data_IF_392944159830
#
_entry.id   IF_392944159830
#
_cell.length_a   1.000
_cell.length_b   1.000
_cell.length_c   1.000
_cell.angle_alpha   90.00
_cell.angle_beta   90.00
_cell.angle_gamma   90.00
#
_symmetry.space_group_name_H-M   'P 1'
#
loop_
_entity.id
_entity.type
_entity.pdbx_description
1 polymer ?
#
# COMPACT_ATOMS: atom_id res chain seq x y z
N UNK A 1 -26.68 -4.02 37.19
CA UNK A 1 -25.80 -5.40 36.73
C UNK A 1 -25.15 -4.98 35.56
N UNK A 2 -24.00 -5.25 35.62
CA UNK A 2 -22.74 -4.93 34.79
C UNK A 2 -22.06 -5.96 34.29
N UNK A 3 -22.82 -6.66 32.81
CA UNK A 3 -22.07 -7.40 32.15
C UNK A 3 -21.24 -6.99 30.99
N UNK A 4 -19.71 -7.54 31.73
CA UNK A 4 -18.43 -7.41 31.20
C UNK A 4 -18.46 -8.83 30.20
N UNK A 5 -18.61 -8.06 29.20
CA UNK A 5 -18.08 -8.96 27.87
C UNK A 5 -16.80 -9.25 27.82
N UNK A 6 -16.16 -9.81 28.07
CA UNK A 6 -14.63 -10.52 27.62
C UNK A 6 -14.23 -10.99 26.59
N UNK A 7 -13.67 -10.34 25.38
CA UNK A 7 -13.23 -11.17 23.92
C UNK A 7 -11.88 -11.46 24.47
N UNK A 8 -12.15 -13.03 24.92
CA UNK A 8 -10.31 -13.32 25.38
C UNK A 8 -10.10 -13.49 23.20
N UNK A 9 -8.88 -13.21 22.69
CA UNK A 9 -8.31 -13.40 21.64
C UNK A 9 -7.03 -14.93 21.90
N UNK A 10 -7.72 -15.83 21.70
CA UNK A 10 -6.62 -17.26 21.42
C UNK A 10 -6.08 -16.62 20.52
N UNK A 11 -4.59 -16.42 20.68
CA UNK A 11 -3.72 -16.06 19.38
C UNK A 11 -2.73 -17.31 19.75
N UNK A 12 -3.39 -18.46 18.50
CA UNK A 12 -2.41 -20.11 18.19
C UNK A 12 -1.35 -19.64 17.86
N UNK A 13 -0.08 -20.20 19.02
CA UNK A 13 1.13 -19.84 17.81
C UNK A 13 1.62 -21.49 17.80
N UNK A 14 1.90 -21.45 16.08
CA UNK A 14 1.66 -22.65 15.40
C UNK A 14 3.13 -22.79 15.27
N UNK A 15 3.50 -23.88 16.33
CA UNK A 15 4.84 -24.17 16.64
C UNK A 15 5.38 -25.21 15.07
N UNK A 16 6.24 -24.78 14.50
CA UNK A 16 7.49 -25.83 13.72
C UNK A 16 8.45 -26.03 14.29
N UNK A 17 8.99 -26.67 14.25
CA UNK A 17 10.03 -27.38 14.70
C UNK A 17 10.58 -27.84 13.30
N UNK A 18 11.42 -27.60 12.50
CA UNK A 18 13.22 -28.25 13.45
C UNK A 18 14.12 -27.88 11.94
N UNK A 19 15.43 -27.33 12.49
CA UNK A 19 16.81 -27.57 12.06
C UNK A 19 18.03 -26.77 12.88
N UNK A 20 18.59 -27.40 13.74
CA UNK A 20 19.87 -26.56 14.37
C UNK A 20 20.41 -26.09 13.37
N UNK A 21 20.84 -24.73 13.34
CA UNK A 21 22.66 -24.10 13.10
C UNK A 21 22.76 -23.33 13.91
N UNK A 22 23.75 -23.43 15.01
CA UNK A 22 24.23 -22.60 15.88
C UNK A 22 24.30 -21.16 16.02
N UNK A 23 23.46 -19.93 16.20
CA UNK A 23 23.77 -18.59 15.83
C UNK A 23 22.95 -18.05 17.27
N UNK A 24 23.86 -17.86 17.62
CA UNK A 24 23.59 -16.63 19.17
C UNK A 24 21.84 -16.23 19.61
N UNK A 25 21.07 -17.05 20.05
CA UNK A 25 20.11 -16.66 20.15
C UNK A 25 19.89 -15.40 20.71
N UNK A 26 19.23 -14.23 20.29
CA UNK A 26 19.53 -12.74 21.13
C UNK A 26 18.40 -13.28 21.56
N UNK A 27 18.30 -13.09 23.37
CA UNK A 27 17.15 -12.67 24.40
C UNK A 27 16.47 -11.30 23.94
N UNK A 28 15.53 -11.11 22.98
CA UNK A 28 14.64 -10.50 22.22
C UNK A 28 13.49 -10.47 23.62
N UNK A 29 13.84 -9.80 24.65
CA UNK A 29 12.96 -9.57 25.62
C UNK A 29 11.48 -8.91 24.96
N UNK A 30 10.36 -9.83 25.46
CA UNK A 30 9.39 -9.52 24.24
C UNK A 30 8.38 -8.64 25.20
N UNK A 31 8.83 -8.26 26.39
CA UNK A 31 8.11 -7.09 27.13
C UNK A 31 8.79 -6.11 26.55
N UNK A 32 10.24 -5.86 26.52
CA UNK A 32 10.89 -4.53 25.45
C UNK A 32 10.09 -4.13 24.68
N UNK A 33 10.14 -5.55 23.32
CA UNK A 33 9.46 -4.92 22.21
C UNK A 33 7.58 -4.75 22.08
N UNK A 34 7.06 -5.11 23.25
CA UNK A 34 5.66 -4.57 23.04
C UNK A 34 5.80 -3.17 23.59
N UNK A 35 6.54 -2.75 24.66
CA UNK A 35 7.17 -1.25 25.04
C UNK A 35 7.18 -0.12 23.76
N UNK A 36 8.10 -0.62 23.46
CA UNK A 36 8.49 0.07 22.00
C UNK A 36 7.66 0.00 21.14
N UNK A 37 6.80 -0.91 20.80
CA UNK A 37 5.84 -0.75 19.92
C UNK A 37 4.79 -0.06 20.55
N UNK A 38 4.09 -0.18 21.32
CA UNK A 38 3.09 0.91 22.34
C UNK A 38 3.58 2.06 22.53
N UNK A 39 4.88 2.57 22.68
CA UNK A 39 5.63 4.15 22.65
C UNK A 39 5.38 4.94 20.86
N UNK A 40 5.65 3.65 20.28
CA UNK A 40 5.68 4.03 19.13
C UNK A 40 4.11 4.65 18.32
N UNK A 41 2.80 3.99 18.78
CA UNK A 41 1.46 4.33 17.99
C UNK A 41 1.57 5.48 18.98
N UNK A 42 2.06 5.53 20.37
CA UNK A 42 1.34 7.06 21.17
C UNK A 42 1.75 8.26 20.63
N UNK A 43 3.19 8.10 19.98
CA UNK A 43 3.71 9.25 19.61
C UNK A 43 3.53 9.37 18.32
N UNK A 44 3.21 8.27 17.78
CA UNK A 44 2.29 8.70 16.31
C UNK A 44 0.92 9.35 16.32
N UNK A 45 -0.03 9.13 17.14
CA UNK A 45 -1.18 9.67 17.63
C UNK A 45 -0.86 10.88 18.32
N UNK A 46 0.05 11.12 18.75
CA UNK A 46 0.16 12.77 19.31
C UNK A 46 0.57 13.44 18.13
N UNK A 47 1.29 13.26 17.39
CA UNK A 47 1.90 13.53 15.77
C UNK A 47 0.76 14.17 15.21
N UNK A 48 0.04 12.94 14.82
CA UNK A 48 -1.75 13.15 14.03
C UNK A 48 -2.14 14.54 14.28
N UNK A 49 -2.67 14.48 15.89
CA UNK A 49 -3.63 15.92 15.96
C UNK A 49 -2.48 17.37 16.05
N UNK A 50 -0.98 17.08 15.31
CA UNK A 50 -0.84 18.39 15.90
C UNK A 50 -0.57 18.91 13.90
N UNK A 51 -0.47 19.98 13.62
CA UNK A 51 -0.38 20.22 11.83
C UNK A 51 0.99 20.08 11.65
N UNK A 52 1.51 19.25 10.34
CA UNK A 52 2.16 19.07 9.85
C UNK A 52 3.53 20.09 9.61
N UNK A 53 2.97 21.20 8.96
CA UNK A 53 3.71 22.38 8.84
C UNK A 53 4.21 22.69 10.54
N UNK A 54 3.87 22.33 11.36
CA UNK A 54 4.63 22.80 12.73
C UNK A 54 5.44 21.43 13.29
N UNK A 55 5.60 20.32 12.70
CA UNK A 55 6.37 19.36 12.98
C UNK A 55 7.98 19.62 12.38
N UNK A 56 8.84 19.05 13.33
CA UNK A 56 10.18 19.71 13.00
C UNK A 56 10.43 18.51 12.24
N UNK A 57 11.70 18.65 11.60
CA UNK A 57 12.03 17.54 10.47
C UNK A 57 12.37 16.37 10.94
N UNK A 58 12.69 16.32 12.02
CA UNK A 58 12.72 14.57 12.67
C UNK A 58 11.37 14.20 12.90
N UNK A 59 10.64 14.89 13.37
CA UNK A 59 9.24 14.31 13.53
C UNK A 59 8.40 14.09 11.94
N UNK A 60 8.77 15.09 11.20
CA UNK A 60 8.03 14.67 9.83
C UNK A 60 8.31 13.43 9.08
N UNK A 61 9.50 13.22 9.99
CA UNK A 61 10.65 12.19 8.90
C UNK A 61 9.63 10.72 9.90
N UNK A 62 9.28 10.86 10.98
CA UNK A 62 8.81 9.56 11.99
C UNK A 62 7.62 9.66 11.22
N UNK A 63 6.61 10.59 11.25
CA UNK A 63 5.39 10.73 11.26
C UNK A 63 5.22 10.01 10.22
N UNK A 64 5.92 10.69 8.50
CA UNK A 64 6.12 9.43 6.91
C UNK A 64 6.65 8.15 7.40
N UNK A 65 7.61 7.32 8.35
CA UNK A 65 7.75 6.19 8.28
C UNK A 65 6.45 5.67 8.83
N UNK A 66 5.91 6.37 10.37
CA UNK A 66 4.73 5.50 10.76
C UNK A 66 3.58 5.16 9.03
N UNK A 67 3.39 6.51 8.82
CA UNK A 67 2.33 6.22 7.54
C UNK A 67 2.84 4.95 6.43
N UNK A 68 4.16 5.43 6.09
CA UNK A 68 4.85 4.08 5.21
C UNK A 68 4.35 2.71 5.87
N UNK A 69 4.73 2.36 7.32
CA UNK A 69 4.60 1.41 7.90
C UNK A 69 2.82 0.99 7.91
N UNK A 70 2.32 2.00 8.53
CA UNK A 70 0.57 1.91 8.52
C UNK A 70 0.61 0.99 7.12
N UNK A 71 0.43 1.94 5.87
CA UNK A 71 0.33 1.42 4.34
C UNK A 71 1.00 0.11 3.94
N UNK A 72 1.76 -0.25 4.06
CA UNK A 72 2.63 -1.23 4.24
C UNK A 72 1.41 -2.75 4.57
N UNK A 73 1.11 -2.54 5.09
CA UNK A 73 0.01 -3.64 5.83
C UNK A 73 -1.44 -3.14 5.84
N UNK A 74 -1.92 -2.00 5.04
CA UNK A 74 -3.10 -2.06 4.48
C UNK A 74 -3.35 -2.64 2.82
N UNK A 75 -4.44 -3.16 3.15
CA UNK A 75 -4.72 -4.72 1.91
C UNK A 75 -5.23 -3.76 0.71
N UNK A 76 -6.06 -2.43 0.99
CA UNK A 76 -6.75 -1.50 0.03
C UNK A 76 -5.39 -0.82 -0.83
N UNK A 77 -4.74 -0.38 0.09
CA UNK A 77 -3.53 0.32 -0.47
C UNK A 77 -2.67 -0.84 -1.36
N UNK A 78 -2.49 -2.46 -0.98
CA UNK A 78 -1.55 -3.00 -1.60
C UNK A 78 -2.13 -3.51 -3.24
N UNK A 79 -3.58 -3.68 -3.04
CA UNK A 79 -4.01 -3.96 -4.16
C UNK A 79 -4.32 -2.68 -4.58
N UNK A 80 -4.40 -1.27 -4.75
CA UNK A 80 -4.35 -0.35 -4.96
C UNK A 80 -2.82 0.23 -6.15
N UNK A 81 -1.69 -0.46 -5.47
CA UNK A 81 -0.39 -0.42 -5.70
C UNK A 81 -0.52 -1.51 -7.02
N UNK A 82 -0.83 -2.55 -6.87
CA UNK A 82 -0.45 -3.91 -8.02
C UNK A 82 -1.43 -3.19 -9.20
N UNK A 83 -2.34 -2.66 -8.75
CA UNK A 83 -3.44 -2.14 -10.26
C UNK A 83 -2.71 -1.32 -11.11
N UNK A 84 -2.13 -0.39 -10.16
CA UNK A 84 -1.34 1.28 -10.77
C UNK A 84 0.15 0.60 -11.58
N UNK A 85 0.69 -0.16 -11.04
CA UNK A 85 1.52 -1.00 -11.73
C UNK A 85 1.26 -1.53 -12.48
N UNK A 86 0.66 -2.66 -12.58
CA UNK A 86 -0.15 -3.24 -13.86
C UNK A 86 -0.43 -2.15 -14.73
N UNK A 87 -1.45 -1.63 -14.84
CA UNK A 87 -1.93 -0.09 -15.48
C UNK A 87 -0.78 0.42 -16.22
N UNK A 88 0.41 0.62 -15.43
CA UNK A 88 1.52 2.03 -15.71
C UNK A 88 2.32 0.88 -16.76
N UNK A 89 2.30 -0.60 -16.24
CA UNK A 89 3.51 -1.36 -17.67
C UNK A 89 2.44 -1.19 -18.82
N UNK A 90 1.30 -1.37 -18.78
CA UNK A 90 0.52 -1.42 -20.12
C UNK A 90 0.57 0.09 -20.76
N UNK A 91 0.32 1.12 -20.05
CA UNK A 91 0.32 2.28 -20.34
C UNK A 91 2.21 2.82 -21.31
N UNK A 92 3.29 1.66 -20.89
CA UNK A 92 4.23 2.31 -21.16
C UNK A 92 4.67 1.53 -22.46
N UNK A 93 4.52 0.08 -22.51
CA UNK A 93 4.38 -0.65 -23.98
C UNK A 93 3.27 -0.52 -24.57
N UNK A 94 2.36 0.55 -24.54
CA UNK A 94 1.11 1.14 -25.80
C UNK A 94 2.56 2.51 -25.86
N UNK A 95 2.77 3.08 -25.42
CA UNK A 95 3.98 4.28 -25.78
C UNK A 95 4.99 4.03 -26.57
N UNK A 96 5.33 2.84 -26.16
CA UNK A 96 6.67 2.30 -27.39
C UNK A 96 6.38 1.31 -28.58
N UNK A 97 4.94 0.95 -28.59
CA UNK A 97 4.46 0.45 -29.37
C UNK A 97 3.74 1.48 -30.30
N UNK A 98 3.35 2.46 -30.23
CA UNK A 98 2.10 3.37 -30.78
C UNK A 98 2.56 4.22 -31.90
N UNK A 99 3.74 4.41 -32.47
CA UNK A 99 3.73 4.92 -33.34
C UNK A 99 4.02 4.56 -34.65
N UNK A 100 4.43 3.39 -34.14
CA UNK A 100 5.15 2.60 -36.14
C UNK A 100 4.48 1.22 -35.57
N UNK A 101 3.92 0.57 -34.80
CA UNK A 101 3.67 -1.04 -34.80
C UNK A 101 2.59 -1.55 -34.69
N UNK A 102 1.28 -0.51 -33.84
CA UNK A 102 0.58 -0.98 -33.41
C UNK A 102 -0.71 -0.85 -34.82
N UNK A 103 -0.48 0.14 -35.39
CA UNK A 103 -1.38 0.09 -36.60
C UNK A 103 -2.86 0.49 -35.98
N UNK A 104 -3.67 0.32 -36.10
CA UNK A 104 -5.41 1.29 -35.85
C UNK A 104 -6.35 -0.14 -35.78
N UNK A 105 -6.84 -0.02 -34.44
CA UNK A 105 -7.42 -1.25 -33.69
C UNK A 105 -8.05 -1.47 -34.55
N UNK A 106 -9.10 -2.59 -34.78
CA UNK A 106 -10.04 -3.14 -35.25
C UNK A 106 -11.60 -2.50 -34.78
N UNK A 107 -12.50 -1.92 -35.37
CA UNK A 107 -14.01 -1.43 -34.69
C UNK A 107 -14.90 -2.80 -33.78
N UNK A 108 -14.53 -3.47 -34.00
CA UNK A 108 -15.37 -4.77 -33.62
C UNK A 108 -14.64 -4.84 -32.03
N UNK A 109 -15.69 -5.26 -31.27
CA UNK A 109 -14.72 -5.37 -29.89
C UNK A 109 -14.60 -6.58 -29.65
N UNK A 110 -14.81 -7.85 -29.99
CA UNK A 110 -14.07 -9.00 -30.04
C UNK A 110 -12.82 -9.58 -30.40
N UNK A 111 -12.62 -8.49 -31.67
CA UNK A 111 -11.64 -8.56 -32.61
C UNK A 111 -10.22 -7.19 -32.21
N UNK A 112 -11.05 -6.18 -31.18
CA UNK A 112 -10.06 -5.47 -30.42
C UNK A 112 -9.70 -6.25 -29.36
N UNK A 113 -9.75 -7.13 -28.51
CA UNK A 113 -9.88 -8.09 -27.36
C UNK A 113 -8.71 -8.65 -27.80
N UNK A 114 -8.87 -9.35 -28.83
CA UNK A 114 -7.92 -9.93 -29.37
C UNK A 114 -6.84 -9.57 -29.74
N UNK A 115 -6.80 -8.10 -30.74
CA UNK A 115 -6.03 -7.53 -31.34
C UNK A 115 -5.13 -7.28 -30.30
N UNK A 116 -5.74 -6.69 -28.78
CA UNK A 116 -4.39 -6.33 -27.41
C UNK A 116 -4.21 -7.29 -27.10
N UNK A 117 -4.90 -8.63 -26.52
CA UNK A 117 -3.99 -9.67 -26.30
C UNK A 117 -2.64 -9.89 -26.94
N UNK A 118 -2.71 -10.12 -28.13
CA UNK A 118 -1.96 -10.62 -29.05
C UNK A 118 -0.38 -9.53 -29.03
N UNK A 119 -0.98 -7.99 -28.37
CA UNK A 119 -0.25 -7.31 -28.04
C UNK A 119 0.96 -7.07 -27.09
N UNK A 120 0.14 -8.17 -25.59
CA UNK A 120 0.06 -7.91 -24.47
C UNK A 120 -0.09 -7.29 -23.84
N UNK A 121 -1.50 -6.60 -24.36
CA UNK A 121 -2.27 -5.52 -24.06
C UNK A 121 -3.48 -5.79 -23.01
N UNK A 122 -3.54 -5.35 -22.30
CA UNK A 122 -5.12 -5.34 -21.37
C UNK A 122 -6.06 -4.47 -22.47
N UNK A 123 -7.09 -4.94 -22.73
CA UNK A 123 -7.93 -4.40 -24.10
C UNK A 123 -8.52 -2.86 -22.96
N UNK A 124 -9.11 -1.72 -23.56
CA UNK A 124 -9.33 -0.63 -23.20
C UNK A 124 -10.75 -0.76 -22.19
N UNK A 125 -11.62 -1.85 -22.21
CA UNK A 125 -12.97 -1.94 -21.03
C UNK A 125 -11.81 -2.26 -19.75
N UNK A 126 -11.12 -3.15 -20.15
CA UNK A 126 -10.43 -3.75 -18.57
C UNK A 126 -9.03 -2.88 -18.30
N UNK A 127 -9.10 -1.70 -18.84
CA UNK A 127 -8.18 -0.76 -18.68
C UNK A 127 -8.68 0.60 -17.89
N UNK A 128 -10.10 1.41 -18.45
CA UNK A 128 -10.46 1.35 -17.64
C UNK A 128 -11.42 1.05 -16.12
N UNK A 129 -11.66 -0.35 -16.38
CA UNK A 129 -12.30 -0.88 -15.12
C UNK A 129 -11.17 -0.80 -14.50
N UNK A 130 -9.88 -1.34 -14.67
CA UNK A 130 -9.11 -1.27 -13.55
C UNK A 130 -8.37 -0.01 -12.86
N UNK A 131 -8.43 0.67 -13.89
CA UNK A 131 -8.39 2.35 -13.87
C UNK A 131 -9.66 2.70 -12.40
N UNK A 132 -10.85 2.54 -12.86
CA UNK A 132 -11.58 3.19 -12.17
C UNK A 132 -11.23 2.54 -10.40
N UNK A 133 -10.94 0.94 -10.39
CA UNK A 133 -11.27 0.11 -9.31
C UNK A 133 -9.80 0.65 -8.67
N UNK A 134 -8.92 1.33 -9.07
CA UNK A 134 -7.49 2.07 -8.48
C UNK A 134 -7.87 2.87 -7.72
N UNK A 135 -8.54 3.64 -8.21
CA UNK A 135 -9.13 5.15 -8.24
C UNK A 135 -9.94 4.99 -6.94
N UNK A 136 -10.90 4.08 -6.71
CA UNK A 136 -11.76 3.69 -5.75
C UNK A 136 -10.99 3.30 -4.13
N UNK A 137 -10.29 2.42 -4.64
CA UNK A 137 -9.40 1.60 -3.47
C UNK A 137 -8.27 3.17 -2.95
N UNK A 138 -7.87 3.86 -3.78
CA UNK A 138 -6.93 4.98 -3.41
C UNK A 138 -8.02 6.08 -2.49
N UNK A 139 -8.88 6.04 -2.63
CA UNK A 139 -9.55 7.04 -2.15
C UNK A 139 -10.39 6.18 -0.97
N UNK A 140 -10.52 5.04 -0.65
CA UNK A 140 -10.99 4.38 0.56
C UNK A 140 -9.70 4.17 1.35
N UNK A 141 -8.70 4.75 0.71
CA UNK A 141 -7.11 4.62 1.06
C UNK A 141 -7.03 5.89 2.61
N UNK A 142 -7.39 6.77 1.98
CA UNK A 142 -7.76 8.68 2.33
C UNK A 142 -8.94 8.29 3.24
N UNK A 143 -10.06 7.58 3.11
CA UNK A 143 -10.54 7.84 3.82
C UNK A 143 -10.23 7.31 5.31
N UNK A 144 -9.62 5.88 5.53
CA UNK A 144 -8.83 5.78 6.18
C UNK A 144 -7.72 6.12 7.26
N UNK A 145 -6.91 6.55 6.02
CA UNK A 145 -5.59 7.14 6.75
C UNK A 145 -6.04 9.30 6.38
N UNK A 146 -6.79 9.95 6.59
CA UNK A 146 -6.74 11.48 6.16
C UNK A 146 -5.36 11.89 6.97
N UNK A 147 -4.42 11.52 7.40
CA UNK A 147 -3.41 11.94 7.62
C UNK A 147 -2.61 12.36 6.35
N UNK A 148 -2.25 11.66 5.44
CA UNK A 148 -2.05 11.83 4.35
C UNK A 148 -2.59 13.01 3.12
N UNK A 149 -3.55 13.73 3.62
CA UNK A 149 -3.91 15.02 3.31
C UNK A 149 -3.41 16.02 3.90
N UNK A 150 -2.74 15.91 5.11
CA UNK A 150 -1.73 17.23 5.54
C UNK A 150 -0.42 16.82 5.48
N UNK A 151 0.32 16.09 4.76
CA UNK A 151 1.24 16.03 4.37
C UNK A 151 1.47 17.11 2.86
N UNK A 152 2.15 17.61 2.99
CA UNK A 152 2.39 18.19 1.64
C UNK A 152 2.96 17.59 0.49
N UNK A 153 2.49 18.11 -0.90
CA UNK A 153 2.69 17.54 -2.31
C UNK A 153 4.01 16.27 -2.19
N UNK A 154 5.24 16.99 -1.25
CA UNK A 154 6.24 16.42 -2.08
C UNK A 154 6.51 15.15 -0.71
N UNK A 155 6.35 15.63 0.05
CA UNK A 155 6.37 14.06 1.25
C UNK A 155 5.10 13.31 1.26
N UNK A 156 4.31 13.73 0.49
CA UNK A 156 2.84 12.83 0.27
C UNK A 156 3.50 11.49 -0.70
N UNK A 157 4.16 12.20 -1.96
CA UNK A 157 4.76 11.29 -3.29
C UNK A 157 5.34 10.08 -2.42
N UNK A 158 6.39 11.18 -1.52
CA UNK A 158 7.14 10.01 -0.97
C UNK A 158 6.75 8.77 -0.04
N UNK A 159 5.98 9.06 0.54
CA UNK A 159 5.08 7.82 1.39
C UNK A 159 4.12 7.42 0.28
N UNK A 160 3.85 7.95 -0.63
CA UNK A 160 2.87 6.66 -1.49
C UNK A 160 3.74 6.11 -2.57
N UNK A 161 5.12 6.74 -2.82
CA UNK A 161 6.40 5.83 -4.03
C UNK A 161 6.97 4.82 -3.33
N UNK A 162 7.38 4.83 -1.95
CA UNK A 162 7.71 4.06 -1.31
C UNK A 162 7.99 2.69 -1.63
N UNK A 163 6.59 2.57 -2.10
CA UNK A 163 6.85 0.65 -2.36
C UNK A 163 6.89 0.12 -4.14
N UNK A 164 7.57 1.35 -4.68
CA UNK A 164 7.81 0.95 -6.32
C UNK A 164 9.26 0.70 -6.50
#
# INVERSE_FOLDING_TARGET
>A
MNLILSLSLSLSVLSASSNMHSGTLLNYDSNNGIEFLQKQDEKYEQLKKRDYATLSEAEKLYFKNALINLLKNDVAYQEYLKLRNENSAQYLSRKKTSRETLGRPPKEREAQIEYYRKKGLLDPVAFVDNTKKATILFFSVFGKHPELRKLGPKDRLEVLSHFN
#
